data_IF_915815747819
#
_entry.id   IF_915815747819
#
_cell.length_a   1.000
_cell.length_b   1.000
_cell.length_c   1.000
_cell.angle_alpha   90.00
_cell.angle_beta   90.00
_cell.angle_gamma   90.00
#
_symmetry.space_group_name_H-M   'P 1'
#
loop_
_entity.id
_entity.type
_entity.pdbx_description
1 polymer ?
#
# COMPACT_ATOMS: atom_id res chain seq x y z
N UNK A 1 -12.63 22.70 -17.47
CA UNK A 1 -13.71 23.24 -16.78
C UNK A 1 -14.35 23.95 -17.38
N UNK A 2 -13.65 24.31 -18.85
CA UNK A 2 -14.82 25.62 -19.54
C UNK A 2 -16.12 25.33 -20.35
N UNK A 3 -15.73 23.57 -20.54
CA UNK A 3 -17.48 23.25 -20.74
C UNK A 3 -18.34 22.98 -19.84
N UNK A 4 -18.18 23.62 -18.88
CA UNK A 4 -18.96 23.26 -17.60
C UNK A 4 -18.91 24.52 -16.65
N UNK A 5 -19.78 25.32 -17.14
CA UNK A 5 -19.63 27.05 -17.11
C UNK A 5 -20.05 27.31 -15.19
N UNK A 6 -21.18 26.48 -15.25
CA UNK A 6 -22.45 26.49 -14.02
C UNK A 6 -21.53 26.03 -12.87
N UNK A 7 -21.06 24.90 -13.32
CA UNK A 7 -19.91 23.89 -12.15
C UNK A 7 -18.64 24.67 -11.86
N UNK A 8 -18.51 25.90 -12.86
CA UNK A 8 -17.09 26.37 -12.99
C UNK A 8 -16.84 27.81 -11.82
N UNK A 9 -18.43 28.07 -12.20
CA UNK A 9 -18.91 29.28 -10.88
C UNK A 9 -19.29 29.00 -9.59
N UNK A 10 -20.20 27.77 -9.60
CA UNK A 10 -20.32 27.27 -7.83
C UNK A 10 -19.00 26.90 -7.48
N UNK A 11 -18.17 26.18 -8.11
CA UNK A 11 -16.99 25.88 -7.24
C UNK A 11 -15.93 26.82 -7.09
N UNK A 12 -15.91 27.63 -8.03
CA UNK A 12 -14.82 29.07 -7.54
C UNK A 12 -15.56 29.86 -6.34
N UNK A 13 -17.01 30.02 -6.58
CA UNK A 13 -17.74 30.48 -5.37
C UNK A 13 -17.25 29.83 -4.29
N UNK A 14 -17.25 28.60 -3.67
CA UNK A 14 -17.29 27.51 -3.19
C UNK A 14 -15.69 27.87 -2.14
N UNK A 15 -14.62 27.62 -3.04
CA UNK A 15 -13.03 27.94 -2.70
C UNK A 15 -12.93 29.21 -2.41
N UNK A 16 -13.57 30.39 -2.84
CA UNK A 16 -13.14 32.15 -2.16
C UNK A 16 -14.20 31.82 -0.69
N UNK A 17 -15.57 31.37 -0.49
CA UNK A 17 -16.08 31.56 0.61
C UNK A 17 -16.28 30.60 1.83
N UNK A 18 -15.99 29.63 1.68
CA UNK A 18 -15.80 28.29 2.15
C UNK A 18 -14.20 28.02 3.24
N UNK A 19 -13.85 28.78 3.71
CA UNK A 19 -12.18 28.67 4.76
C UNK A 19 -12.47 27.42 5.93
N UNK A 20 -13.36 27.05 5.82
CA UNK A 20 -13.69 25.64 7.07
C UNK A 20 -14.17 24.19 6.35
N UNK A 21 -13.87 23.16 7.33
CA UNK A 21 -14.52 22.13 6.67
C UNK A 21 -13.87 21.90 4.93
N UNK A 22 -15.02 21.20 4.52
CA UNK A 22 -14.41 20.97 3.58
C UNK A 22 -13.33 21.47 2.54
N UNK A 23 -13.14 22.71 2.73
CA UNK A 23 -11.88 23.40 1.32
C UNK A 23 -10.59 22.88 2.08
N UNK A 24 -10.24 22.17 3.12
CA UNK A 24 -9.13 22.01 3.36
C UNK A 24 -8.48 20.39 2.54
N UNK A 25 -9.74 20.08 2.13
CA UNK A 25 -9.59 18.48 1.18
C UNK A 25 -9.91 19.20 -0.29
N UNK A 26 -9.36 20.26 -0.61
CA UNK A 26 -9.46 20.51 -1.91
C UNK A 26 -8.10 21.22 -2.37
N UNK A 27 -6.81 20.64 -3.12
CA UNK A 27 -5.43 21.66 -3.14
C UNK A 27 -5.61 21.87 -4.59
N UNK A 28 -4.66 22.93 -4.50
CA UNK A 28 -4.83 23.90 -5.74
C UNK A 28 -3.19 23.89 -5.92
N UNK A 29 -3.17 23.84 -7.21
CA UNK A 29 -1.43 24.14 -7.93
C UNK A 29 -1.44 24.44 -9.35
N UNK A 30 -0.68 25.29 -9.58
CA UNK A 30 -0.79 25.95 -10.94
C UNK A 30 -0.35 24.20 -11.82
N UNK A 31 -1.24 24.71 -12.77
CA UNK A 31 -1.17 23.10 -14.01
C UNK A 31 0.15 23.01 -14.45
N UNK A 32 0.74 21.82 -14.43
CA UNK A 32 2.65 21.66 -15.25
C UNK A 32 1.76 21.53 -16.48
N UNK A 33 0.75 20.93 -17.66
CA UNK A 33 -0.10 20.95 -18.50
C UNK A 33 -0.22 21.98 -19.28
N UNK A 34 -0.97 23.12 -18.64
CA UNK A 34 -1.41 24.31 -19.38
C UNK A 34 -1.09 25.19 -18.53
N UNK A 35 -0.54 26.26 -19.56
CA UNK A 35 0.16 27.72 -19.20
C UNK A 35 -0.90 27.93 -18.55
N UNK A 36 -1.19 28.77 -17.54
CA UNK A 36 -2.02 29.68 -16.29
C UNK A 36 -3.33 28.79 -16.17
N UNK A 37 -3.42 27.08 -16.07
CA UNK A 37 -3.97 26.29 -16.00
C UNK A 37 -3.99 26.37 -14.29
N UNK A 38 -5.19 25.44 -13.91
CA UNK A 38 -4.93 25.64 -12.77
C UNK A 38 -5.33 23.76 -12.34
N UNK A 39 -4.82 22.92 -11.38
CA UNK A 39 -5.18 21.31 -11.13
C UNK A 39 -5.81 21.24 -9.72
N UNK A 40 -6.63 21.07 -9.58
CA UNK A 40 -6.72 20.58 -8.66
C UNK A 40 -7.33 19.31 -8.23
N UNK A 41 -6.81 18.83 -6.61
CA UNK A 41 -7.28 17.58 -5.59
C UNK A 41 -7.57 17.50 -5.00
N UNK A 42 -8.68 16.47 -5.35
CA UNK A 42 -9.81 16.63 -3.89
C UNK A 42 -9.46 15.05 -2.85
N UNK A 43 -8.45 15.08 -1.46
CA UNK A 43 -8.23 14.48 -1.21
C UNK A 43 -8.84 14.12 0.35
N UNK A 44 -9.25 12.83 1.09
CA UNK A 44 -9.68 12.84 2.75
C UNK A 44 -8.74 13.40 3.42
N UNK A 45 -7.32 13.28 3.32
CA UNK A 45 -6.29 13.51 4.05
C UNK A 45 -5.58 14.96 3.63
N UNK A 46 -5.67 16.11 3.83
CA UNK A 46 -4.86 17.64 4.07
C UNK A 46 -3.15 16.79 3.81
N UNK A 47 -2.80 17.94 3.04
CA UNK A 47 -1.01 17.91 3.09
C UNK A 47 -0.46 17.11 4.51
N UNK A 48 -0.49 17.77 5.90
CA UNK A 48 -0.12 17.46 7.04
C UNK A 48 -0.98 16.13 7.49
N UNK A 49 -2.09 15.66 7.24
CA UNK A 49 -2.45 14.54 7.53
C UNK A 49 -1.65 13.42 6.84
N UNK A 50 -1.68 13.53 5.51
CA UNK A 50 -1.04 12.91 4.77
C UNK A 50 0.39 12.46 5.20
N UNK A 51 1.33 13.62 5.54
CA UNK A 51 2.93 13.61 6.02
C UNK A 51 2.57 12.38 7.54
N UNK A 52 1.42 13.14 8.21
CA UNK A 52 1.75 12.17 9.43
C UNK A 52 1.05 10.75 9.25
N UNK A 53 0.31 10.04 8.85
CA UNK A 53 -0.29 9.07 7.50
C UNK A 53 0.92 7.97 7.70
N UNK A 54 1.62 8.92 6.65
CA UNK A 54 2.94 8.30 5.68
C UNK A 54 4.12 7.71 6.91
N UNK A 55 4.29 8.47 7.86
CA UNK A 55 5.19 7.84 9.12
C UNK A 55 4.77 7.00 9.88
N UNK A 56 3.44 6.75 9.73
CA UNK A 56 3.23 4.92 10.33
C UNK A 56 3.12 4.09 9.54
N UNK A 57 2.59 4.59 8.29
CA UNK A 57 2.22 3.39 7.20
C UNK A 57 3.86 2.71 6.58
N UNK A 58 4.43 3.88 6.28
CA UNK A 58 6.26 3.73 6.37
C UNK A 58 7.20 2.95 7.20
N UNK A 59 6.73 2.81 8.66
CA UNK A 59 7.52 2.37 9.26
C UNK A 59 7.97 0.90 9.64
N UNK A 60 8.99 0.33 9.31
CA UNK A 60 9.19 -1.30 9.29
C UNK A 60 8.52 -1.83 10.59
N UNK A 61 8.30 -1.26 11.70
CA UNK A 61 8.02 -1.47 13.12
C UNK A 61 6.29 -1.55 13.01
N UNK A 62 5.71 -0.63 12.26
CA UNK A 62 4.21 -0.65 11.85
C UNK A 62 3.58 -1.45 11.00
N UNK A 63 3.38 -0.88 9.70
CA UNK A 63 2.68 -1.57 8.48
C UNK A 63 4.13 -2.15 7.73
N UNK A 64 4.95 -1.03 7.52
CA UNK A 64 5.75 -1.61 6.05
C UNK A 64 6.87 -2.90 6.52
N UNK A 65 5.84 -4.23 5.72
CA UNK A 65 6.70 -5.17 5.91
C UNK A 65 7.59 -5.44 5.19
N UNK A 66 8.62 -6.30 5.06
CA UNK A 66 9.76 -6.61 3.70
C UNK A 66 8.71 -6.95 2.40
N UNK A 67 7.78 -7.47 2.11
CA UNK A 67 6.75 -8.08 1.34
C UNK A 67 5.48 -7.00 1.11
N UNK A 68 5.56 -6.20 1.94
CA UNK A 68 4.76 -5.05 1.19
C UNK A 68 3.95 -4.54 2.62
N UNK A 69 2.63 -3.53 2.44
CA UNK A 69 2.16 -3.23 3.67
C UNK A 69 1.06 -4.13 4.52
N UNK A 70 1.01 -4.12 5.60
CA UNK A 70 0.48 -5.39 6.60
C UNK A 70 -1.38 -4.50 6.90
N UNK A 71 -2.35 -5.62 6.84
CA UNK A 71 -3.30 -5.25 7.56
C UNK A 71 -3.51 -4.07 8.60
N UNK A 72 -2.96 -4.87 9.80
CA UNK A 72 -2.81 -4.03 11.09
C UNK A 72 -1.32 -3.53 11.06
N UNK A 73 -1.22 -2.75 11.86
CA UNK A 73 0.42 -2.37 12.63
C UNK A 73 0.79 -3.61 13.79
N UNK A 74 2.15 -3.76 12.92
CA UNK A 74 2.66 -4.81 14.04
C UNK A 74 2.95 -4.05 15.42
N UNK A 75 2.54 -2.61 15.82
CA UNK A 75 2.62 -2.03 17.00
C UNK A 75 1.68 -2.97 17.93
N UNK A 76 0.70 -3.70 17.47
CA UNK A 76 -0.16 -3.97 18.08
C UNK A 76 0.18 -5.58 18.26
N UNK A 77 1.63 -6.08 18.49
CA UNK A 77 1.94 -6.95 18.76
C UNK A 77 2.07 -6.95 20.09
N UNK A 78 3.20 -6.05 20.68
CA UNK A 78 2.93 -5.57 22.05
C UNK A 78 2.44 -4.78 22.85
N UNK A 79 1.47 -3.81 22.23
CA UNK A 79 0.15 -2.90 22.30
C UNK A 79 -0.73 -2.92 22.03
N UNK A 80 -1.51 -4.46 22.21
CA UNK A 80 -3.23 -4.59 21.77
C UNK A 80 -3.92 -3.63 22.68
N UNK A 81 -5.23 -3.11 21.07
CA UNK A 81 -6.21 -2.79 21.09
C UNK A 81 -7.16 -3.23 22.61
N UNK A 82 -7.16 -2.73 23.65
CA UNK A 82 -8.17 -4.06 24.40
C UNK A 82 -9.66 -3.00 24.54
N UNK A 83 -10.53 -3.39 24.89
CA UNK A 83 -12.39 -2.65 24.60
C UNK A 83 -12.91 -3.56 25.87
N UNK A 84 -13.27 -2.58 26.89
CA UNK A 84 -14.16 -3.48 27.94
C UNK A 84 -15.41 -2.40 27.63
N UNK A 85 -16.67 -3.93 27.20
CA UNK A 85 -18.07 -3.70 27.59
C UNK A 85 -18.54 -4.30 28.69
N UNK A 86 -19.83 -3.39 29.23
CA UNK A 86 -19.89 -3.71 30.70
C UNK A 86 -20.39 -5.51 31.01
N UNK A 87 -19.87 -6.01 31.66
CA UNK A 87 -20.10 -7.24 31.97
C UNK A 87 -19.66 -8.24 30.83
N UNK A 88 -19.06 -8.02 30.14
CA UNK A 88 -18.53 -9.01 28.95
C UNK A 88 -16.85 -8.71 29.46
N UNK A 89 -16.08 -10.33 28.80
CA UNK A 89 -15.29 -10.39 29.02
C UNK A 89 -14.09 -9.50 28.23
N UNK A 90 -12.37 -8.72 28.56
CA UNK A 90 -11.50 -7.95 27.94
C UNK A 90 -11.84 -8.56 26.23
N UNK A 91 -12.10 -7.46 25.10
CA UNK A 91 -11.95 -7.83 24.13
C UNK A 91 -11.02 -7.54 23.17
N UNK A 92 -9.58 -7.65 22.67
CA UNK A 92 -8.41 -7.66 22.44
C UNK A 92 -8.24 -7.83 20.62
N UNK A 93 -7.83 -6.61 20.25
CA UNK A 93 -7.65 -6.86 18.76
C UNK A 93 -5.92 -6.70 18.86
N UNK A 94 -5.40 -7.36 18.46
CA UNK A 94 -3.86 -8.18 18.58
C UNK A 94 -3.14 -8.21 17.06
N UNK A 95 -1.97 -7.92 16.74
CA UNK A 95 -1.34 -7.94 15.02
C UNK A 95 -1.31 -9.45 15.47
N UNK A 96 -1.83 -10.44 14.37
CA UNK A 96 -1.73 -11.81 13.75
C UNK A 96 -1.39 -11.93 12.46
N UNK A 97 -0.08 -12.24 12.12
CA UNK A 97 0.34 -11.79 10.82
C UNK A 97 -0.23 -13.37 9.58
N UNK A 98 -0.95 -14.07 10.10
CA UNK A 98 -1.08 -15.56 9.35
C UNK A 98 -2.63 -15.43 9.84
N UNK A 99 -2.86 -16.87 9.82
CA UNK A 99 -4.68 -17.03 10.03
C UNK A 99 -5.05 -16.20 11.48
N UNK A 100 -6.58 -15.87 11.36
CA UNK A 100 -6.94 -15.44 12.63
C UNK A 100 -6.96 -16.83 14.17
N UNK A 101 -6.58 -16.28 15.38
CA UNK A 101 -6.31 -16.99 16.51
C UNK A 101 -7.92 -17.02 16.91
N UNK A 102 -8.52 -16.30 16.52
CA UNK A 102 -10.16 -16.90 17.23
C UNK A 102 -10.75 -17.07 15.83
N UNK A 103 -12.24 -18.54 16.40
CA UNK A 103 -13.11 -18.37 15.25
C UNK A 103 -13.95 -17.42 15.07
N UNK A 104 -13.59 -16.39 15.38
CA UNK A 104 -14.89 -15.41 14.78
C UNK A 104 -14.83 -15.18 13.72
N UNK A 105 -15.78 -15.27 12.51
CA UNK A 105 -15.86 -15.11 11.19
C UNK A 105 -15.44 -16.20 10.35
N UNK A 106 -15.22 -17.21 11.18
CA UNK A 106 -14.83 -18.87 10.51
C UNK A 106 -13.38 -18.90 10.41
N UNK A 107 -12.69 -18.12 11.57
CA UNK A 107 -11.26 -18.40 11.46
C UNK A 107 -10.11 -18.32 10.45
N UNK A 108 -10.66 -18.45 9.31
CA UNK A 108 -9.92 -18.75 7.92
C UNK A 108 -9.48 -17.16 7.62
N UNK A 109 -10.11 -16.06 7.81
CA UNK A 109 -9.78 -14.84 6.68
C UNK A 109 -9.26 -14.21 8.28
N UNK A 110 -8.16 -12.77 8.23
CA UNK A 110 -7.90 -12.46 9.15
C UNK A 110 -7.17 -10.89 8.00
N UNK A 111 -7.63 -9.84 8.59
CA UNK A 111 -7.05 -8.38 8.58
C UNK A 111 -6.57 -8.00 9.69
N UNK A 112 -6.27 -8.64 10.44
CA UNK A 112 -5.36 -8.14 11.62
C UNK A 112 -3.77 -8.05 11.59
N UNK A 113 -3.53 -7.84 10.47
CA UNK A 113 -1.70 -8.15 10.27
C UNK A 113 -1.58 -8.79 9.07
N UNK A 114 -2.19 -9.41 8.04
CA UNK A 114 -1.50 -10.30 6.92
C UNK A 114 -1.63 -9.36 6.05
N UNK A 115 -1.35 -9.38 4.59
CA UNK A 115 -1.15 -8.77 3.57
C UNK A 115 -1.56 -9.17 2.49
N UNK A 116 -2.35 -8.17 1.97
CA UNK A 116 -3.35 -8.25 1.46
C UNK A 116 -3.46 -7.35 0.26
N UNK A 117 -3.43 -7.40 -1.33
CA UNK A 117 -3.06 -7.05 -2.56
C UNK A 117 -3.86 -6.22 -3.17
N UNK A 118 -5.22 -6.45 -2.63
CA UNK A 118 -6.27 -5.16 -3.42
C UNK A 118 -6.01 -3.76 -2.38
N UNK A 119 -5.70 -3.98 -0.91
CA UNK A 119 -5.37 -2.67 -0.28
C UNK A 119 -4.21 -2.04 -0.88
N UNK A 120 -3.32 -3.14 -1.11
CA UNK A 120 -1.86 -2.58 -1.31
C UNK A 120 -1.83 -1.96 -2.79
N UNK A 121 -2.43 -2.54 -3.78
CA UNK A 121 -2.76 -1.63 -5.03
C UNK A 121 -3.28 -0.76 -4.98
N UNK A 122 -4.43 -0.54 -4.10
CA UNK A 122 -5.29 1.15 -3.82
C UNK A 122 -4.07 2.05 -3.49
N UNK A 123 -3.53 1.87 -2.67
CA UNK A 123 -2.53 2.33 -1.61
C UNK A 123 -1.17 2.90 -2.87
N UNK A 124 -0.83 1.80 -3.76
CA UNK A 124 0.39 2.38 -4.39
C UNK A 124 -0.25 3.02 -5.70
N UNK A 125 -1.69 2.93 -6.49
CA UNK A 125 -2.39 3.59 -7.15
C UNK A 125 -2.57 5.14 -6.18
N UNK A 126 -2.99 5.46 -5.37
CA UNK A 126 -3.19 6.74 -4.82
C UNK A 126 -1.89 7.52 -4.09
N UNK A 127 -0.80 6.76 -4.13
CA UNK A 127 0.59 7.60 -4.07
C UNK A 127 0.93 7.99 -5.16
N UNK A 128 1.03 7.53 -6.27
CA UNK A 128 0.89 7.56 -7.71
C UNK A 128 0.19 8.87 -7.93
N UNK A 129 -1.22 9.38 -7.65
CA UNK A 129 -1.66 10.27 -7.79
C UNK A 129 -1.16 11.41 -7.27
N UNK A 130 -1.42 11.02 -6.16
CA UNK A 130 -0.76 12.25 -5.02
C UNK A 130 0.70 12.64 -5.34
N UNK A 131 1.83 11.70 -6.27
CA UNK A 131 2.67 12.70 -6.66
C UNK A 131 2.89 13.24 -7.92
N UNK A 132 1.91 12.94 -8.73
CA UNK A 132 1.21 13.37 -10.27
C UNK A 132 0.94 15.50 -9.65
N UNK A 133 0.04 15.18 -8.46
CA UNK A 133 -0.11 16.71 -8.09
C UNK A 133 0.76 17.32 -7.03
N UNK A 134 1.76 16.90 -6.11
CA UNK A 134 2.70 17.32 -5.52
C UNK A 134 4.22 17.35 -5.93
N UNK A 135 4.43 16.59 -6.81
CA UNK A 135 5.50 16.40 -7.78
C UNK A 135 7.03 15.98 -6.84
N UNK A 136 8.10 16.06 -7.88
CA UNK A 136 9.20 15.94 -7.10
C UNK A 136 9.79 16.74 -5.67
N UNK A 137 9.31 17.80 -5.85
CA UNK A 137 9.92 18.73 -4.40
C UNK A 137 8.88 17.77 -2.97
N UNK A 138 8.09 17.57 -2.66
CA UNK A 138 7.82 16.87 -2.41
C UNK A 138 8.17 15.39 -1.68
N UNK A 139 8.80 15.54 -0.16
CA UNK A 139 9.31 14.16 0.44
C UNK A 139 8.72 13.69 1.78
N UNK A 140 9.10 12.45 1.93
CA UNK A 140 9.12 12.09 2.96
C UNK A 140 9.40 10.79 3.30
N UNK A 141 10.01 10.26 4.72
CA UNK A 141 11.05 9.54 4.89
C UNK A 141 10.19 8.01 4.79
N UNK A 142 11.47 7.34 3.53
CA UNK A 142 10.74 5.88 3.27
C UNK A 142 11.90 4.56 3.50
N UNK A 143 12.37 3.79 4.07
CA UNK A 143 11.70 3.45 5.29
C UNK A 143 11.32 4.62 6.29
N UNK A 144 10.35 4.92 7.46
CA UNK A 144 10.45 5.85 8.87
C UNK A 144 11.75 5.68 9.14
N UNK A 145 12.65 6.81 9.55
CA UNK A 145 13.43 6.72 10.41
C UNK A 145 14.82 6.32 9.76
N UNK A 146 14.89 5.95 8.73
CA UNK A 146 16.01 5.43 7.60
C UNK A 146 16.93 6.51 7.39
N UNK A 147 16.80 7.52 7.33
CA UNK A 147 17.31 8.96 6.83
C UNK A 147 16.46 9.27 5.58
N UNK A 148 16.62 7.98 4.65
CA UNK A 148 16.10 8.58 3.15
C UNK A 148 14.95 8.68 2.72
N UNK A 149 14.96 10.25 2.10
CA UNK A 149 14.31 11.32 1.30
C UNK A 149 13.59 10.57 0.20
N UNK A 150 12.55 9.60 -0.03
CA UNK A 150 11.71 9.99 -1.24
C UNK A 150 10.21 10.74 -1.49
N UNK A 151 10.56 11.04 -2.85
CA UNK A 151 9.23 10.97 -3.80
C UNK A 151 8.10 10.21 -3.27
N UNK A 152 6.55 11.20 -3.31
CA UNK A 152 5.71 9.72 -3.59
C UNK A 152 5.40 8.83 -4.55
N UNK A 153 6.55 9.00 -6.02
CA UNK A 153 6.60 7.92 -6.48
C UNK A 153 7.55 7.12 -6.28
N UNK A 154 8.77 7.33 -5.77
CA UNK A 154 9.75 6.61 -5.39
C UNK A 154 8.88 5.19 -4.06
N UNK A 155 8.21 5.95 -3.48
CA UNK A 155 7.54 5.34 -2.25
C UNK A 155 6.94 4.17 -2.45
N UNK A 156 5.75 4.90 -4.04
CA UNK A 156 4.96 3.74 -4.66
C UNK A 156 6.16 2.39 -5.24
N UNK A 157 6.90 3.22 -5.61
CA UNK A 157 7.96 1.79 -6.58
C UNK A 157 8.73 1.24 -5.26
N UNK A 158 8.87 1.55 -4.27
CA UNK A 158 9.37 0.88 -3.48
C UNK A 158 8.27 -0.10 -2.92
N UNK A 159 7.60 -0.23 -2.76
CA UNK A 159 6.07 -0.74 -1.91
C UNK A 159 6.30 -1.59 -3.12
N UNK A 160 5.89 -1.34 -4.26
CA UNK A 160 5.69 -2.33 -5.10
C UNK A 160 6.77 -3.23 -5.33
N UNK A 161 8.49 -3.18 -5.47
CA UNK A 161 9.28 -3.81 -5.44
C UNK A 161 8.97 -4.88 -3.90
N UNK A 162 8.49 -4.49 -2.86
CA UNK A 162 8.51 -5.38 -1.95
C UNK A 162 7.47 -6.34 -2.02
N UNK A 163 5.98 -5.82 -2.75
CA UNK A 163 5.07 -7.12 -3.32
C UNK A 163 5.58 -7.89 -4.25
N UNK A 164 6.28 -7.39 -5.18
CA UNK A 164 6.88 -8.42 -6.52
C UNK A 164 8.11 -9.39 -5.69
N UNK A 165 8.65 -9.57 -4.44
CA UNK A 165 9.57 -10.15 -3.83
C UNK A 165 8.35 -11.54 -3.21
N UNK A 166 6.88 -11.19 -3.00
CA UNK A 166 6.07 -12.41 -2.75
C UNK A 166 6.12 -13.10 -3.84
N UNK A 167 6.39 -13.17 -4.91
CA UNK A 167 6.30 -14.16 -5.94
C UNK A 167 7.30 -14.28 -6.64
N UNK A 168 9.01 -13.08 -6.46
CA UNK A 168 9.89 -13.34 -6.92
C UNK A 168 10.81 -14.49 -5.93
N UNK A 169 11.90 -15.14 -7.17
CA UNK A 169 13.16 -15.74 -6.31
C UNK A 169 14.30 -14.64 -5.79
N UNK A 170 14.14 -15.44 -4.01
CA UNK A 170 15.46 -14.59 -3.72
C UNK A 170 16.53 -15.14 -4.29
N UNK A 171 17.99 -14.74 -4.00
CA UNK A 171 19.06 -15.14 -3.67
C UNK A 171 19.36 -16.93 -3.37
N UNK A 172 18.93 -17.41 -2.81
CA UNK A 172 19.03 -18.32 -2.00
C UNK A 172 17.96 -19.59 -3.19
N UNK A 173 16.66 -18.40 -4.11
CA UNK A 173 16.17 -19.12 -5.23
C UNK A 173 15.03 -19.32 -4.80
N UNK A 174 14.49 -19.07 -3.48
CA UNK A 174 13.00 -19.01 -2.69
C UNK A 174 12.30 -18.30 -3.34
N UNK A 175 11.05 -18.27 -2.92
CA UNK A 175 9.61 -17.72 -3.47
C UNK A 175 9.00 -17.80 -2.10
N UNK A 176 8.54 -16.54 -1.43
CA UNK A 176 8.41 -16.27 -0.20
C UNK A 176 6.44 -16.81 -0.03
N UNK A 177 5.90 -16.60 -1.09
CA UNK A 177 4.08 -17.32 -1.22
C UNK A 177 4.65 -18.18 -1.34
N UNK A 178 5.66 -19.12 -1.40
CA UNK A 178 5.36 -20.99 -1.18
C UNK A 178 5.63 -21.48 0.05
N UNK A 179 6.07 -20.43 1.03
CA UNK A 179 6.15 -21.13 2.33
C UNK A 179 7.26 -21.79 2.31
N UNK A 180 7.88 -22.53 3.71
CA UNK A 180 9.00 -23.21 3.67
C UNK A 180 9.18 -24.86 3.23
N UNK A 181 7.74 -25.44 2.84
CA UNK A 181 7.86 -26.85 2.12
C UNK A 181 8.46 -26.75 1.06
N UNK A 182 9.49 -27.39 1.12
CA UNK A 182 10.89 -28.22 0.26
C UNK A 182 9.97 -28.34 -0.79
N UNK A 183 9.19 -29.64 -0.82
CA UNK A 183 8.26 -29.77 -2.60
C UNK A 183 8.53 -28.28 -3.22
N UNK A 184 7.58 -27.46 -2.74
CA UNK A 184 7.13 -26.40 -3.43
C UNK A 184 8.39 -25.07 -3.57
N UNK A 185 9.52 -25.39 -2.73
CA UNK A 185 11.10 -24.65 -3.22
C UNK A 185 11.61 -24.86 -4.13
N UNK A 186 11.91 -26.23 -4.20
CA UNK A 186 13.19 -27.03 -5.06
C UNK A 186 13.00 -28.02 -6.15
N UNK A 187 11.54 -28.89 -6.00
CA UNK A 187 11.52 -29.98 -6.88
C UNK A 187 11.19 -29.00 -8.21
N UNK A 188 11.92 -29.30 -9.55
CA UNK A 188 11.29 -29.26 -10.56
C UNK A 188 10.06 -29.04 -11.33
N UNK A 189 9.09 -29.99 -10.83
CA UNK A 189 7.99 -30.27 -11.08
C UNK A 189 6.62 -29.37 -10.47
N UNK A 190 7.18 -29.04 -9.11
CA UNK A 190 6.15 -27.89 -8.29
C UNK A 190 6.69 -26.20 -8.41
N UNK A 191 8.20 -25.77 -8.32
CA UNK A 191 8.91 -24.74 -7.91
C UNK A 191 8.32 -23.37 -9.08
N UNK A 192 7.99 -23.77 -9.90
CA UNK A 192 7.16 -22.80 -10.89
C UNK A 192 5.51 -22.92 -10.98
N UNK A 193 4.89 -23.89 -10.41
CA UNK A 193 3.64 -23.69 -10.23
C UNK A 193 3.27 -22.76 -9.17
N UNK A 194 3.04 -21.38 -9.43
CA UNK A 194 2.93 -20.60 -8.69
C UNK A 194 1.04 -20.40 -8.04
N UNK A 195 0.56 -20.56 -6.82
CA UNK A 195 -0.66 -20.03 -6.66
C UNK A 195 -0.80 -18.81 -5.68
N UNK A 196 -2.04 -18.29 -6.40
CA UNK A 196 -2.71 -17.11 -6.01
C UNK A 196 -3.77 -16.62 -4.80
N UNK A 197 -2.87 -16.50 -3.64
CA UNK A 197 -3.48 -16.67 -3.09
C UNK A 197 -3.97 -15.48 -2.16
N UNK A 198 -4.89 -15.64 -1.12
CA UNK A 198 -6.22 -14.73 -0.60
C UNK A 198 -5.57 -13.49 -0.22
N UNK A 199 -4.67 -14.22 1.08
CA UNK A 199 -3.28 -12.75 1.43
C UNK A 199 -2.08 -13.46 1.97
N UNK A 200 -1.29 -12.78 2.08
CA UNK A 200 0.25 -13.34 2.57
C UNK A 200 0.22 -13.04 3.77
N UNK A 201 1.34 -13.95 4.57
CA UNK A 201 1.48 -13.67 5.99
C UNK A 201 2.34 -12.65 5.88
N UNK A 202 2.13 -11.85 6.99
CA UNK A 202 2.41 -10.53 7.50
C UNK A 202 4.02 -10.01 7.42
N UNK A 203 4.68 -11.40 8.21
CA UNK A 203 6.37 -10.91 8.35
C UNK A 203 7.20 -12.12 6.80
N UNK A 204 6.58 -12.84 7.21
CA UNK A 204 7.15 -14.15 6.17
C UNK A 204 6.56 -13.54 4.29
N UNK A 205 5.60 -13.74 4.39
CA UNK A 205 5.56 -13.35 2.91
C UNK A 205 4.91 -15.03 2.56
N UNK A 206 4.68 -15.77 2.82
CA UNK A 206 4.00 -17.11 2.95
C UNK A 206 2.65 -16.91 2.51
N UNK A 207 1.97 -17.76 1.09
CA UNK A 207 0.50 -17.41 0.47
C UNK A 207 -0.35 -18.33 1.84
N UNK A 208 -1.70 -17.75 1.94
CA UNK A 208 -2.36 -18.09 3.42
C UNK A 208 -3.92 -17.94 2.36
N UNK A 209 -4.65 -19.08 3.03
CA UNK A 209 -6.23 -18.84 2.72
C UNK A 209 -6.36 -19.15 0.99
N UNK A 210 -7.05 -19.16 0.62
CA UNK A 210 -7.82 -19.83 -0.85
C UNK A 210 -6.37 -19.39 -2.40
N UNK A 211 -5.98 -20.77 -1.86
CA UNK A 211 -4.71 -20.81 -3.60
C UNK A 211 -5.27 -20.60 -4.77
N UNK A 212 -6.37 -20.39 -5.41
CA UNK A 212 -6.28 -20.38 -6.68
C UNK A 212 -7.58 -18.84 -6.80
N UNK A 213 -7.22 -17.46 -6.21
CA UNK A 213 -7.97 -16.79 -5.93
C UNK A 213 -7.00 -15.71 -6.80
N UNK A 214 -7.22 -15.74 -8.25
CA UNK A 214 -6.90 -14.99 -9.34
C UNK A 214 -7.80 -14.23 -9.49
N UNK A 215 -8.18 -13.23 -7.97
CA UNK A 215 -9.23 -12.01 -8.14
C UNK A 215 -8.40 -10.71 -7.67
N UNK A 216 -8.12 -10.38 -6.79
CA UNK A 216 -7.06 -9.22 -6.38
C UNK A 216 -6.26 -9.91 -6.68
N UNK A 217 -5.35 -10.71 -6.13
CA UNK A 217 -4.09 -11.27 -6.30
C UNK A 217 -3.30 -10.98 -7.72
N UNK A 218 -3.97 -11.02 -8.64
CA UNK A 218 -3.81 -11.05 -10.13
C UNK A 218 -3.45 -9.53 -10.25
N UNK A 219 -3.43 -8.75 -9.64
CA UNK A 219 -3.00 -7.43 -9.43
C UNK A 219 -1.79 -7.31 -9.39
N UNK A 220 -0.85 -7.97 -8.92
CA UNK A 220 0.59 -8.34 -9.01
C UNK A 220 1.26 -8.43 -9.91
N UNK A 221 0.54 -8.78 -11.09
CA UNK A 221 0.70 -8.79 -13.23
C UNK A 221 1.13 -7.26 -13.02
N UNK A 222 0.46 -6.72 -12.82
CA UNK A 222 0.55 -5.44 -13.21
C UNK A 222 2.22 -4.54 -12.80
N UNK A 223 2.09 -4.91 -11.35
CA UNK A 223 3.45 -4.46 -10.22
C UNK A 223 4.86 -4.95 -11.07
N UNK A 224 4.35 -6.29 -11.55
CA UNK A 224 5.84 -6.66 -12.04
C UNK A 224 6.26 -6.42 -13.16
N UNK A 225 5.09 -6.69 -14.01
CA UNK A 225 5.07 -5.39 -15.99
C UNK A 225 6.25 -4.10 -15.35
N UNK A 226 5.42 -2.74 -14.31
CA UNK A 226 5.65 -1.67 -13.93
C UNK A 226 7.31 -2.14 -13.95
N UNK A 227 7.68 -2.63 -12.48
CA UNK A 227 8.92 -3.20 -12.12
C UNK A 227 10.43 -3.19 -13.30
N UNK A 228 9.51 -4.28 -14.04
CA UNK A 228 10.57 -5.03 -15.43
C UNK A 228 10.83 -3.32 -16.66
N UNK A 229 9.72 -2.88 -16.58
CA UNK A 229 9.84 -1.90 -17.53
C UNK A 229 10.80 -0.58 -17.27
N UNK A 230 10.68 0.19 -15.47
CA UNK A 230 11.61 0.56 -15.08
C UNK A 230 13.32 -0.12 -15.39
N UNK A 231 13.41 -1.15 -15.08
CA UNK A 231 14.86 -1.61 -14.68
C UNK A 231 15.54 -1.73 -16.52
N UNK A 232 14.02 -1.95 -17.58
CA UNK A 232 14.90 -2.01 -18.86
C UNK A 232 15.00 -0.02 -19.19
N UNK A 233 14.14 0.68 -18.41
CA UNK A 233 14.61 2.22 -18.78
C UNK A 233 15.74 2.47 -18.32
N UNK A 234 16.11 1.91 -16.65
CA UNK A 234 17.48 2.69 -15.90
C UNK A 234 18.81 2.61 -16.96
N UNK A 235 18.48 0.65 -17.45
CA UNK A 235 19.94 0.19 -18.23
C UNK A 235 19.99 0.41 -19.06
N UNK A 236 19.04 1.54 -19.98
CA UNK A 236 18.99 2.20 -21.22
C UNK A 236 19.73 3.65 -21.15
N UNK A 237 19.44 4.27 -19.98
CA UNK A 237 19.97 5.64 -19.14
C UNK A 237 21.44 5.71 -19.04
N UNK A 238 21.70 3.94 -18.57
CA UNK A 238 23.18 3.87 -18.60
C UNK A 238 24.47 3.32 -19.51
N UNK A 239 23.82 3.60 -20.44
CA UNK A 239 24.35 3.16 -21.70
C UNK A 239 24.39 4.61 -22.40
#
# INVERSE_FOLDING_TARGET
MDMLPGFKKRFSYFLRHKNNGPRQHILEKESTKNKNGLTYLLTIPNEEQLRRILKYLLDENEFLSEYGLRSLSKYHEKHPFTFNFDGEEEKKVIYVPAESLCGMYGGNSNWRGPIWLCINYLLVEALERYHRFYGDSWKVECPTRSGQMMTLLEVSREITRRLTKLFLRDDQGRRACLGDDHRFQKDPHWRDLLLFHEYFHGDSGQGLGASHQTGWTALIIRHIEDMATLRTENEQKER
#
